data_IF_376854025898
#
_entry.id   IF_376854025898
#
_cell.length_a   1.000
_cell.length_b   1.000
_cell.length_c   1.000
_cell.angle_alpha   90.00
_cell.angle_beta   90.00
_cell.angle_gamma   90.00
#
_symmetry.space_group_name_H-M   'P 1'
#
loop_
_entity.id
_entity.type
_entity.pdbx_description
1 polymer ?
#
# COMPACT_ATOMS: atom_id res chain seq x y z
N UNK A 1 -10.09 -1.12 5.13
CA UNK A 1 -10.31 -0.69 6.12
C UNK A 1 -10.36 -2.28 6.80
N UNK A 2 -9.60 -2.51 8.08
CA UNK A 2 -9.36 -3.45 8.61
C UNK A 2 -10.55 -3.49 9.88
N UNK A 3 -10.73 -5.28 9.97
CA UNK A 3 -11.94 -5.34 11.11
C UNK A 3 -11.45 -4.97 12.33
N UNK A 4 -10.26 -4.52 12.73
CA UNK A 4 -9.52 -4.13 14.42
C UNK A 4 -10.26 -2.77 14.01
N UNK A 5 -9.90 -2.18 12.78
CA UNK A 5 -10.49 -0.24 12.88
C UNK A 5 -12.23 -0.44 13.10
N UNK A 6 -12.92 -1.05 12.38
CA UNK A 6 -14.13 -1.41 12.28
C UNK A 6 -15.03 -1.54 13.45
N UNK A 7 -14.29 -2.47 14.64
CA UNK A 7 -14.72 -3.09 16.00
C UNK A 7 -14.55 -1.43 16.82
N UNK A 8 -13.05 -0.90 16.81
CA UNK A 8 -13.08 -0.01 17.58
C UNK A 8 -13.89 1.40 17.21
N UNK A 9 -14.29 1.87 16.23
CA UNK A 9 -15.26 2.12 15.24
C UNK A 9 -16.42 1.89 15.64
N UNK A 10 -17.17 1.12 15.87
CA UNK A 10 -18.31 0.40 16.32
C UNK A 10 -18.36 0.50 17.94
N UNK A 11 -17.67 0.05 18.55
CA UNK A 11 -17.31 0.28 20.03
C UNK A 11 -17.64 1.72 20.46
N UNK A 12 -16.72 2.25 19.69
CA UNK A 12 -17.06 3.98 20.21
C UNK A 12 -18.34 4.31 19.95
N UNK A 13 -18.87 4.01 18.51
CA UNK A 13 -20.40 4.73 18.45
C UNK A 13 -21.25 4.12 19.78
N UNK A 14 -21.12 3.14 19.67
CA UNK A 14 -22.23 2.63 20.76
C UNK A 14 -21.86 3.10 21.94
N UNK A 15 -20.77 3.42 22.79
CA UNK A 15 -21.27 4.42 24.01
C UNK A 15 -21.54 5.51 23.70
N UNK A 16 -21.48 6.29 22.39
CA UNK A 16 -22.19 7.67 22.29
C UNK A 16 -23.36 7.35 21.82
N UNK A 17 -23.84 6.53 21.56
CA UNK A 17 -25.19 5.83 21.30
C UNK A 17 -25.80 5.79 23.08
N UNK A 18 -25.28 5.26 23.98
CA UNK A 18 -25.98 5.30 25.09
C UNK A 18 -25.59 6.29 25.89
N UNK A 19 -24.96 7.58 25.58
CA UNK A 19 -24.51 8.99 25.98
C UNK A 19 -23.72 8.78 27.14
N UNK A 20 -22.65 8.04 26.97
CA UNK A 20 -21.51 7.78 27.74
C UNK A 20 -20.34 8.28 27.46
N UNK A 21 -20.34 8.47 26.02
CA UNK A 21 -19.65 9.70 25.73
C UNK A 21 -20.11 10.93 24.87
N UNK A 22 -19.77 12.07 24.97
CA UNK A 22 -20.08 13.32 24.29
C UNK A 22 -19.44 13.18 22.47
N UNK A 23 -20.44 13.32 21.71
CA UNK A 23 -20.35 13.02 20.08
C UNK A 23 -18.83 13.82 19.81
N UNK A 24 -18.33 14.83 20.47
CA UNK A 24 -17.10 16.03 19.71
C UNK A 24 -15.90 15.16 20.72
N UNK A 25 -15.61 13.70 21.03
CA UNK A 25 -14.72 13.24 21.63
C UNK A 25 -14.74 11.78 20.83
N UNK A 26 -15.26 11.71 20.15
CA UNK A 26 -15.60 10.51 19.18
C UNK A 26 -14.33 10.29 18.79
N UNK A 27 -13.86 10.99 17.70
CA UNK A 27 -12.38 10.51 17.05
C UNK A 27 -11.62 10.54 18.26
N UNK A 28 -11.19 11.44 19.30
CA UNK A 28 -10.00 11.53 20.67
C UNK A 28 -9.80 10.01 20.64
N UNK A 29 -11.02 10.03 20.98
CA UNK A 29 -10.98 8.01 22.17
C UNK A 29 -10.59 7.23 21.04
N UNK A 30 -10.38 6.94 19.92
CA UNK A 30 -10.28 5.94 18.58
C UNK A 30 -8.63 5.38 19.25
N UNK A 31 -8.35 4.16 18.84
CA UNK A 31 -7.39 4.02 19.20
C UNK A 31 -5.98 4.31 18.24
N UNK A 32 -5.11 4.61 18.71
CA UNK A 32 -3.85 5.10 17.67
C UNK A 32 -3.97 4.46 16.46
N UNK A 33 -3.78 3.29 16.50
CA UNK A 33 -3.58 2.47 15.21
C UNK A 33 -5.22 2.91 13.95
N UNK A 34 -6.21 3.28 14.99
CA UNK A 34 -7.62 3.26 13.80
C UNK A 34 -7.80 4.58 13.62
N UNK A 35 -7.11 5.26 14.33
CA UNK A 35 -6.62 6.84 13.74
C UNK A 35 -5.67 6.83 12.66
N UNK A 36 -4.40 6.64 12.54
CA UNK A 36 -4.10 6.37 11.65
C UNK A 36 -4.09 5.82 10.00
N UNK A 37 -5.01 4.65 10.56
CA UNK A 37 -5.83 3.93 9.35
C UNK A 37 -6.72 4.40 8.63
N UNK A 38 -7.66 5.91 9.39
CA UNK A 38 -8.67 6.07 8.51
C UNK A 38 -7.96 7.60 7.86
N UNK A 39 -7.07 8.13 8.53
CA UNK A 39 -6.44 9.30 7.87
C UNK A 39 -5.62 8.64 6.64
N UNK A 40 -4.79 7.85 6.88
CA UNK A 40 -4.04 7.50 5.93
C UNK A 40 -5.15 6.93 4.86
N UNK A 41 -5.75 6.02 4.74
CA UNK A 41 -6.77 5.52 3.69
C UNK A 41 -8.08 6.94 3.08
N UNK A 42 -8.09 7.62 3.93
CA UNK A 42 -8.82 9.39 3.65
C UNK A 42 -8.06 9.89 2.55
N UNK A 43 -6.45 10.43 2.89
CA UNK A 43 -5.46 11.03 2.28
C UNK A 43 -5.66 10.30 0.67
N UNK A 44 -5.36 8.86 1.52
CA UNK A 44 -4.93 8.08 -0.17
C UNK A 44 -6.14 8.26 -1.18
N UNK A 45 -7.46 7.83 -1.00
CA UNK A 45 -8.76 7.82 -1.73
C UNK A 45 -8.64 9.28 -2.31
N UNK A 46 -8.64 10.70 -1.42
CA UNK A 46 -8.62 12.02 -1.73
C UNK A 46 -7.98 12.21 -3.00
N UNK A 47 -6.21 12.13 -1.93
CA UNK A 47 -5.44 12.24 -3.35
C UNK A 47 -5.23 11.11 -4.89
N UNK A 48 -5.88 10.10 -4.28
CA UNK A 48 -5.78 9.35 -5.78
C UNK A 48 -6.90 9.84 -6.83
N UNK A 49 -8.38 10.00 -5.92
CA UNK A 49 -9.11 10.55 -7.05
C UNK A 49 -8.93 11.78 -7.85
N UNK A 50 -8.42 12.99 -7.07
CA UNK A 50 -7.90 14.31 -7.44
C UNK A 50 -7.03 13.90 -9.19
N UNK A 51 -6.45 12.64 -8.16
CA UNK A 51 -4.83 12.85 -8.93
C UNK A 51 -5.30 12.06 -10.84
N UNK A 52 -5.83 11.24 -10.51
CA UNK A 52 -7.22 10.25 -11.37
C UNK A 52 -7.64 11.08 -11.85
N UNK A 53 -8.60 12.01 -11.68
CA UNK A 53 -9.86 13.06 -12.28
C UNK A 53 -8.70 13.95 -13.50
N UNK A 54 -7.46 14.50 -12.47
CA UNK A 54 -6.66 15.35 -13.44
C UNK A 54 -6.51 14.88 -14.30
N UNK A 55 -5.52 13.78 -14.38
CA UNK A 55 -4.46 13.37 -15.30
C UNK A 55 -5.45 13.22 -16.70
N UNK A 56 -6.71 12.02 -16.22
CA UNK A 56 -7.63 11.46 -17.37
C UNK A 56 -8.18 12.45 -17.92
N UNK A 57 -9.07 13.77 -17.14
CA UNK A 57 -9.61 14.71 -17.57
C UNK A 57 -10.06 14.40 -19.29
N UNK A 58 -8.93 14.67 -20.01
CA UNK A 58 -9.19 14.93 -21.38
C UNK A 58 -9.38 13.45 -22.30
N UNK A 59 -8.66 12.04 -21.75
CA UNK A 59 -8.37 11.24 -22.13
C UNK A 59 -9.74 10.83 -22.67
N UNK A 60 -10.14 10.74 -24.15
CA UNK A 60 -11.15 10.29 -24.95
C UNK A 60 -11.12 8.37 -24.50
N UNK A 61 -9.91 7.61 -24.44
CA UNK A 61 -9.96 6.29 -24.28
C UNK A 61 -10.61 5.55 -22.82
N UNK A 62 -10.65 6.94 -22.11
CA UNK A 62 -10.96 6.27 -20.54
C UNK A 62 -12.83 7.37 -20.47
N UNK A 63 -12.35 8.70 -19.47
CA UNK A 63 -12.73 9.76 -19.18
C UNK A 63 -13.79 10.62 -19.54
N UNK A 64 -12.82 10.97 -20.72
CA UNK A 64 -12.66 12.16 -21.64
C UNK A 64 -14.47 12.38 -22.29
N UNK A 65 -15.04 11.72 -22.48
CA UNK A 65 -16.48 11.72 -23.31
C UNK A 65 -17.35 11.66 -22.13
N UNK A 66 -17.06 11.55 -21.07
CA UNK A 66 -17.99 11.27 -19.93
C UNK A 66 -18.49 12.95 -18.94
N UNK A 67 -19.34 13.17 -18.23
CA UNK A 67 -19.93 14.42 -17.87
C UNK A 67 -19.01 14.35 -16.51
N UNK A 68 -18.82 15.51 -16.04
CA UNK A 68 -17.89 16.29 -14.91
C UNK A 68 -18.35 15.03 -13.74
N UNK A 69 -19.18 15.07 -13.33
CA UNK A 69 -19.86 14.15 -12.35
C UNK A 69 -19.66 12.71 -12.29
N UNK A 70 -19.69 12.58 -13.51
CA UNK A 70 -19.27 10.84 -13.76
C UNK A 70 -17.47 10.59 -14.08
N UNK A 71 -16.84 11.60 -14.36
CA UNK A 71 -15.60 11.69 -14.12
C UNK A 71 -14.93 11.67 -12.74
N UNK A 72 -15.79 12.23 -11.86
CA UNK A 72 -15.22 12.16 -10.62
C UNK A 72 -15.51 11.02 -10.11
N UNK A 73 -16.50 10.60 -10.15
CA UNK A 73 -17.31 9.35 -9.39
C UNK A 73 -16.54 7.91 -10.21
N UNK A 74 -16.02 7.70 -11.38
CA UNK A 74 -15.04 7.19 -11.91
C UNK A 74 -13.61 6.85 -11.59
N UNK A 75 -13.17 8.22 -11.26
CA UNK A 75 -12.16 8.79 -10.70
C UNK A 75 -11.62 8.04 -8.99
N UNK A 76 -12.75 8.54 -8.51
CA UNK A 76 -13.09 8.35 -7.01
C UNK A 76 -13.04 6.26 -7.10
N UNK A 77 -13.72 5.61 -8.15
CA UNK A 77 -13.90 4.44 -8.27
C UNK A 77 -12.07 3.56 -8.45
N UNK A 78 -12.16 4.29 -9.27
CA UNK A 78 -10.27 4.12 -9.68
C UNK A 78 -9.45 4.16 -8.85
N UNK A 79 -9.77 5.33 -7.72
CA UNK A 79 -8.96 5.49 -6.57
C UNK A 79 -9.06 4.05 -5.27
N UNK A 80 -10.30 3.38 -5.34
CA UNK A 80 -10.82 2.62 -4.82
C UNK A 80 -10.23 1.16 -4.62
N UNK A 81 -10.30 1.12 -5.97
CA UNK A 81 -10.33 -0.09 -6.79
C UNK A 81 -8.84 -0.35 -7.14
N UNK A 82 -7.93 -0.28 -7.16
CA UNK A 82 -6.41 0.17 -6.57
C UNK A 82 -6.18 -0.49 -5.46
N UNK A 83 -7.09 -0.33 -4.62
CA UNK A 83 -6.75 -0.52 -3.36
C UNK A 83 -7.51 -2.05 -2.82
N UNK A 84 -6.62 -2.88 -3.76
CA UNK A 84 -7.05 -4.36 -3.84
C UNK A 84 -8.67 -4.72 -3.80
N UNK A 85 -9.44 -3.92 -4.91
CA UNK A 85 -10.50 -4.20 -5.12
C UNK A 85 -10.72 -5.50 -6.04
N UNK A 86 -10.00 -5.01 -7.82
CA UNK A 86 -9.66 -5.55 -8.81
C UNK A 86 -10.88 -5.34 -9.90
N UNK A 87 -11.94 -4.25 -9.70
CA UNK A 87 -12.90 -3.89 -10.48
C UNK A 87 -12.36 -2.64 -11.37
N UNK A 88 -13.01 -3.55 -12.63
CA UNK A 88 -12.71 -2.10 -13.71
C UNK A 88 -13.70 -1.45 -14.24
N UNK A 89 -13.56 0.28 -14.47
CA UNK A 89 -15.08 0.35 -15.11
C UNK A 89 -14.56 1.18 -16.58
N UNK A 90 -13.34 0.99 -16.73
CA UNK A 90 -13.00 1.40 -18.33
C UNK A 90 -11.32 0.49 -18.67
N UNK A 91 -11.66 0.40 -19.72
CA UNK A 91 -10.02 -0.45 -20.09
C UNK A 91 -9.21 0.29 -19.50
N UNK A 92 -8.14 -0.48 -18.79
CA UNK A 92 -6.63 0.10 -18.23
C UNK A 92 -5.91 -0.31 -19.02
N UNK A 93 -5.61 -0.34 -20.13
CA UNK A 93 -5.22 -0.17 -21.12
C UNK A 93 -5.07 1.33 -21.94
N UNK A 94 -6.17 2.21 -22.01
CA UNK A 94 -6.41 3.00 -22.69
C UNK A 94 -5.89 4.42 -21.19
N UNK A 95 -5.54 4.10 -20.16
CA UNK A 95 -4.82 5.11 -19.62
C UNK A 95 -3.61 5.82 -19.95
N UNK A 96 -3.05 7.38 -19.85
CA UNK A 96 -2.06 7.63 -19.64
C UNK A 96 -1.11 7.15 -18.62
N UNK A 97 0.40 6.84 -19.50
CA UNK A 97 1.26 6.28 -18.59
C UNK A 97 1.75 6.69 -17.58
N UNK A 98 1.57 8.27 -17.35
CA UNK A 98 1.49 8.92 -16.05
C UNK A 98 0.43 8.22 -14.97
N UNK A 99 -0.94 8.50 -15.61
CA UNK A 99 -2.03 7.54 -14.64
C UNK A 99 -1.64 6.58 -14.52
N UNK A 100 -1.20 5.59 -15.19
CA UNK A 100 -0.89 3.95 -14.67
C UNK A 100 0.39 4.15 -13.67
N UNK A 101 1.67 5.01 -13.93
CA UNK A 101 2.47 5.24 -13.37
C UNK A 101 1.65 5.33 -11.38
N UNK A 102 1.54 6.56 -11.84
CA UNK A 102 0.28 6.87 -10.52
C UNK A 102 -0.65 5.70 -9.78
N UNK A 103 -1.14 4.66 -10.51
CA UNK A 103 -2.16 4.13 -10.51
C UNK A 103 -0.76 2.63 -9.37
N UNK A 104 0.34 2.24 -10.04
CA UNK A 104 1.28 1.51 -9.53
C UNK A 104 1.38 1.92 -7.75
N UNK A 105 1.82 3.20 -7.98
CA UNK A 105 2.05 3.20 -6.64
C UNK A 105 0.94 3.05 -5.51
N UNK A 106 -0.15 3.99 -6.29
CA UNK A 106 -1.45 3.73 -5.13
C UNK A 106 -1.67 1.98 -5.19
N UNK A 107 -1.46 1.13 -6.09
CA UNK A 107 -1.41 -0.30 -5.71
C UNK A 107 -0.58 -1.06 -4.57
N UNK A 108 0.58 -0.33 -5.09
CA UNK A 108 1.84 -0.89 -4.37
C UNK A 108 1.83 -0.76 -2.30
N UNK A 109 0.81 0.84 -2.27
CA UNK A 109 0.27 0.55 -0.57
C UNK A 109 -1.48 0.40 -0.30
N UNK A 110 -1.23 -1.10 -0.32
CA UNK A 110 -2.74 -2.02 -0.31
C UNK A 110 -3.63 -1.45 1.22
N UNK A 111 -4.15 -1.65 1.58
CA UNK A 111 -5.16 -1.77 2.59
C UNK A 111 -4.88 -1.84 4.10
N UNK A 112 -5.65 -1.86 5.07
CA UNK A 112 -5.34 -1.43 6.48
C UNK A 112 -5.45 -2.93 7.10
N UNK A 113 -4.00 -3.11 8.12
CA UNK A 113 -3.92 -4.12 8.76
C UNK A 113 -5.52 -4.62 9.29
N UNK A 114 -5.46 -5.92 9.14
CA UNK A 114 -6.66 -6.86 9.66
C UNK A 114 -8.10 -7.10 9.26
N UNK A 115 -7.49 -6.66 7.03
CA UNK A 115 -8.16 -6.99 6.42
C UNK A 115 -8.13 -8.07 5.16
N UNK A 116 -8.71 -8.44 4.22
CA UNK A 116 -8.24 -9.15 3.11
C UNK A 116 -7.27 -8.38 2.15
N UNK A 117 -7.12 -7.29 2.48
CA UNK A 117 -5.99 -6.57 1.32
C UNK A 117 -4.69 -7.56 1.35
N UNK A 118 -4.42 -7.39 0.15
CA UNK A 118 -2.80 -7.47 0.35
C UNK A 118 -1.76 -6.62 0.15
N UNK A 119 -0.79 -6.35 -0.44
CA UNK A 119 0.33 -5.19 -0.33
C UNK A 119 0.76 -5.00 0.98
N UNK A 120 1.64 -3.56 0.71
CA UNK A 120 2.03 -2.90 2.05
C UNK A 120 0.75 -2.21 2.59
N UNK A 121 0.78 -2.29 3.72
CA UNK A 121 -0.20 -1.66 4.58
C UNK A 121 -0.11 -0.32 4.59
N UNK A 122 -1.48 0.20 5.24
CA UNK A 122 -1.70 1.94 5.20
C UNK A 122 -1.25 2.06 6.05
N UNK A 123 -1.25 1.60 7.53
CA UNK A 123 -0.03 1.61 8.58
C UNK A 123 1.31 1.92 8.43
N UNK A 124 1.79 0.58 7.50
CA UNK A 124 3.53 0.53 7.51
C UNK A 124 3.54 1.78 7.06
N UNK A 125 3.21 2.32 5.61
CA UNK A 125 3.47 3.16 4.98
C UNK A 125 3.17 4.48 5.76
N UNK A 126 2.07 4.77 6.39
CA UNK A 126 1.52 5.97 7.28
C UNK A 126 3.42 5.81 8.48
N UNK A 127 3.44 4.84 8.87
CA UNK A 127 4.98 5.07 9.79
C UNK A 127 6.00 5.39 9.35
N UNK A 128 6.57 5.06 8.17
CA UNK A 128 7.64 5.64 7.22
C UNK A 128 7.44 7.16 7.02
N UNK A 129 6.09 7.35 6.79
CA UNK A 129 6.30 8.89 6.75
C UNK A 129 6.09 9.50 7.59
N UNK A 130 6.02 9.51 8.76
CA UNK A 130 5.30 9.58 10.17
C UNK A 130 7.40 10.00 11.03
N UNK A 131 8.01 8.54 10.48
CA UNK A 131 9.40 8.70 10.69
C UNK A 131 10.22 9.80 10.14
N UNK A 132 10.08 9.56 8.55
CA UNK A 132 10.73 10.48 7.67
C UNK A 132 10.36 12.35 7.98
N UNK A 133 8.97 12.36 8.66
CA UNK A 133 8.39 14.05 8.76
C UNK A 133 9.33 14.46 10.11
N UNK A 134 9.62 12.85 10.93
CA UNK A 134 10.38 13.38 12.43
C UNK A 134 11.89 13.84 12.26
N UNK A 135 12.26 13.00 12.08
CA UNK A 135 13.86 12.88 11.14
C UNK A 135 14.48 14.37 10.33
N UNK A 136 13.13 14.57 9.82
CA UNK A 136 13.42 15.96 9.35
C UNK A 136 13.72 17.29 10.30
N UNK A 137 12.96 17.20 11.01
CA UNK A 137 12.45 18.59 12.25
C UNK A 137 13.26 17.76 13.34
N UNK A 138 14.50 17.12 13.03
CA UNK A 138 15.13 16.90 13.86
C UNK A 138 15.38 16.12 15.10
N UNK A 139 13.83 15.38 15.10
CA UNK A 139 13.55 15.08 16.23
C UNK A 139 13.69 13.10 16.62
N UNK A 140 14.17 13.08 17.72
CA UNK A 140 14.88 11.27 17.97
C UNK A 140 13.19 10.30 18.22
N UNK A 141 12.17 11.05 19.10
CA UNK A 141 10.84 10.33 18.86
C UNK A 141 9.73 9.65 18.10
N UNK A 142 9.46 8.94 17.50
CA UNK A 142 8.15 9.16 16.67
C UNK A 142 6.90 9.45 17.12
N UNK A 143 6.35 10.82 17.25
CA UNK A 143 5.31 10.93 17.83
C UNK A 143 3.87 11.33 16.72
N UNK A 144 2.86 10.59 17.60
CA UNK A 144 1.59 10.85 16.44
C UNK A 144 0.42 10.81 17.78
N UNK A 145 -0.42 11.93 17.09
CA UNK A 145 -1.18 12.04 18.58
C UNK A 145 -1.30 12.00 19.81
N UNK A 146 -0.20 12.57 20.37
CA UNK A 146 0.37 13.05 21.44
C UNK A 146 0.70 11.35 21.99
N UNK A 147 1.00 10.23 21.32
CA UNK A 147 2.06 9.22 21.95
C UNK A 147 3.05 8.96 20.84
N UNK A 148 3.87 8.29 21.57
CA UNK A 148 5.23 7.91 21.29
C UNK A 148 4.98 6.63 20.60
N UNK A 149 5.15 6.50 18.98
CA UNK A 149 5.26 5.23 18.71
C UNK A 149 6.42 4.51 18.91
N UNK A 150 6.39 3.12 19.05
CA UNK A 150 7.87 1.99 19.21
C UNK A 150 8.81 1.68 18.06
N UNK A 151 9.53 1.83 18.51
CA UNK A 151 10.31 1.98 17.63
C UNK A 151 10.95 0.55 17.21
N UNK A 152 10.50 -0.15 17.65
CA UNK A 152 10.50 -1.53 17.12
C UNK A 152 9.62 -2.18 15.85
N UNK A 153 8.22 -0.95 16.14
CA UNK A 153 7.25 -1.06 14.51
C UNK A 153 7.89 -0.13 13.43
N UNK A 154 8.84 0.65 13.99
CA UNK A 154 9.43 1.22 12.84
C UNK A 154 10.29 0.76 12.17
N UNK A 155 11.36 -0.67 12.70
CA UNK A 155 11.93 -1.13 11.92
C UNK A 155 10.99 -2.20 11.14
N UNK A 156 10.36 -3.01 11.93
CA UNK A 156 9.33 -4.03 11.01
C UNK A 156 9.14 -3.31 9.96
N UNK A 157 8.35 -1.99 9.79
CA UNK A 157 8.02 -0.98 8.83
C UNK A 157 8.52 -1.27 8.32
N UNK A 158 9.73 -0.63 8.29
CA UNK A 158 11.06 -0.48 7.27
C UNK A 158 11.84 -1.68 6.45
N UNK A 159 11.96 -2.76 6.80
CA UNK A 159 11.73 -3.93 6.49
C UNK A 159 11.44 -4.46 5.78
N UNK A 160 9.76 -4.74 6.36
CA UNK A 160 8.85 -5.16 5.35
C UNK A 160 8.71 -4.26 4.05
N UNK A 161 8.92 -3.02 3.85
CA UNK A 161 8.59 -2.58 2.62
C UNK A 161 10.02 -2.64 1.91
N UNK A 162 11.41 -2.50 2.30
CA UNK A 162 12.55 -3.07 1.71
C UNK A 162 12.15 -4.34 1.26
N UNK A 163 12.32 -5.48 1.65
CA UNK A 163 11.67 -6.53 1.16
C UNK A 163 10.66 -6.76 0.46
N UNK A 164 9.53 -5.21 0.10
CA UNK A 164 8.41 -5.45 -0.43
C UNK A 164 9.12 -5.35 -2.20
N UNK A 165 9.65 -4.03 -2.02
CA UNK A 165 10.52 -3.06 -3.41
C UNK A 165 11.52 -4.11 -3.53
N UNK A 166 12.34 -4.76 -2.79
CA UNK A 166 13.16 -6.07 -3.41
C UNK A 166 12.34 -7.24 -4.31
N UNK A 167 11.67 -7.62 -3.97
CA UNK A 167 10.29 -8.62 -4.39
C UNK A 167 10.02 -8.24 -5.99
N UNK A 168 9.27 -6.82 -5.43
CA UNK A 168 8.80 -6.11 -6.80
C UNK A 168 9.73 -5.96 -7.99
N UNK A 169 10.97 -5.54 -7.60
CA UNK A 169 11.94 -4.98 -8.57
C UNK A 169 12.71 -6.31 -9.40
N UNK A 170 12.98 -7.18 -8.29
CA UNK A 170 13.08 -9.05 -8.68
C UNK A 170 12.05 -9.52 -9.54
N UNK A 171 10.83 -9.55 -9.71
CA UNK A 171 9.61 -9.95 -9.86
C UNK A 171 9.81 -9.34 -10.93
N UNK A 172 9.74 -8.21 -11.36
CA UNK A 172 9.41 -6.73 -12.88
C UNK A 172 10.69 -7.24 -13.32
N UNK A 173 12.27 -7.65 -13.10
CA UNK A 173 12.83 -7.84 -13.80
C UNK A 173 12.74 -9.43 -14.68
N UNK A 174 12.51 -10.12 -13.42
CA UNK A 174 12.38 -11.43 -14.36
C UNK A 174 11.16 -11.64 -15.28
N UNK A 175 10.00 -10.96 -15.45
CA UNK A 175 9.11 -11.07 -16.40
C UNK A 175 9.47 -10.05 -17.82
N UNK A 176 10.10 -8.80 -17.48
CA UNK A 176 10.72 -7.99 -18.48
C UNK A 176 12.04 -8.89 -19.21
N UNK A 177 12.64 -9.77 -18.63
CA UNK A 177 14.00 -10.65 -19.47
C UNK A 177 12.91 -11.67 -20.10
N UNK A 178 11.90 -12.27 -19.70
CA UNK A 178 11.21 -13.21 -20.28
C UNK A 178 10.62 -12.53 -21.45
N UNK A 179 9.79 -11.98 -21.29
CA UNK A 179 9.02 -10.91 -22.25
C UNK A 179 9.86 -10.09 -23.74
N UNK A 180 9.25 -10.20 -24.99
CA UNK A 180 9.66 -9.42 -25.68
C UNK A 180 9.74 -7.89 -25.49
N UNK A 181 11.03 -6.99 -26.34
CA UNK A 181 11.08 -5.89 -26.37
C UNK A 181 9.74 -4.89 -26.94
N UNK A 182 9.14 -5.50 -27.67
CA UNK A 182 7.70 -4.97 -28.17
C UNK A 182 6.90 -4.62 -27.12
N UNK A 183 6.79 -5.19 -25.72
CA UNK A 183 5.63 -4.98 -24.49
C UNK A 183 6.55 -3.57 -23.67
N UNK A 184 5.51 -2.64 -23.53
CA UNK A 184 6.09 -1.60 -22.85
C UNK A 184 6.51 -1.97 -21.42
N UNK A 185 7.68 -1.26 -20.60
CA UNK A 185 8.10 -1.92 -19.60
C UNK A 185 6.91 -1.25 -18.44
N UNK A 186 6.56 0.12 -18.83
CA UNK A 186 5.06 0.17 -17.78
C UNK A 186 4.55 -0.67 -17.43
N UNK A 187 4.09 -0.90 -18.64
CA UNK A 187 2.82 -2.24 -18.50
C UNK A 187 3.08 -3.46 -18.06
N UNK A 188 4.33 -3.91 -17.94
CA UNK A 188 4.75 -5.41 -17.10
C UNK A 188 5.33 -4.62 -15.69
N UNK A 189 5.53 -3.88 -15.33
CA UNK A 189 5.60 -2.89 -14.03
C UNK A 189 3.86 -2.67 -13.42
N UNK A 190 2.86 -2.22 -14.28
CA UNK A 190 1.81 -2.41 -13.74
C UNK A 190 0.80 -3.57 -13.36
N UNK A 191 1.58 -4.67 -14.46
CA UNK A 191 1.01 -6.17 -14.11
C UNK A 191 1.93 -6.90 -12.76
N UNK A 192 2.93 -6.40 -12.96
CA UNK A 192 3.81 -7.34 -11.70
C UNK A 192 3.30 -6.19 -10.06
N UNK A 193 2.73 -5.37 -10.17
CA UNK A 193 1.95 -4.54 -9.34
C UNK A 193 1.17 -4.92 -8.68
N UNK A 194 0.19 -4.83 -9.85
CA UNK A 194 -1.44 -5.74 -9.55
C UNK A 194 -0.99 -6.83 -8.82
N UNK A 195 -0.50 -8.25 -9.38
CA UNK A 195 -0.01 -9.57 -8.79
C UNK A 195 0.60 -9.28 -7.52
N UNK A 196 1.71 -8.75 -7.14
CA UNK A 196 2.14 -8.61 -5.87
C UNK A 196 1.49 -8.03 -5.10
N UNK A 197 0.26 -6.92 -5.41
CA UNK A 197 -0.54 -6.14 -4.46
C UNK A 197 -1.91 -6.93 -4.25
N UNK A 198 -1.58 -7.63 -4.96
CA UNK A 198 -3.38 -9.10 -4.70
C UNK A 198 -4.04 -7.70 -5.40
N UNK A 199 -4.34 -6.82 -6.36
CA UNK A 199 -5.27 -6.39 -6.69
C UNK A 199 -5.96 -6.68 -7.73
N UNK A 200 -5.75 -6.99 -8.87
CA UNK A 200 -6.36 -7.98 -9.88
C UNK A 200 -6.88 -6.95 -11.09
N UNK A 201 -6.21 -5.63 -11.33
CA UNK A 201 -6.37 -5.14 -12.17
C UNK A 201 -5.05 -4.97 -12.97
N UNK A 202 -5.21 -5.30 -14.60
CA UNK A 202 -4.93 -5.44 -15.63
C UNK A 202 -4.95 -4.67 -16.69
N UNK A 203 -3.94 -4.57 -17.27
CA UNK A 203 -3.68 -3.47 -18.33
C UNK A 203 -3.80 -4.42 -19.95
N UNK A 204 -4.89 -5.85 -20.04
CA UNK A 204 -5.13 -6.65 -20.47
C UNK A 204 -3.29 -7.05 -21.10
N UNK A 205 -2.43 -7.48 -20.27
CA UNK A 205 -0.66 -7.52 -20.30
C UNK A 205 -1.36 -9.58 -20.19
N UNK A 206 -2.13 -9.94 -19.35
CA UNK A 206 -1.69 -11.02 -18.43
C UNK A 206 -2.10 -12.12 -19.56
N UNK A 207 -3.10 -12.15 -20.32
CA UNK A 207 -3.25 -13.03 -21.63
C UNK A 207 -2.36 -13.81 -22.25
N UNK A 208 -1.88 -12.60 -23.13
CA UNK A 208 -0.60 -12.12 -23.70
C UNK A 208 0.94 -13.03 -22.86
N UNK A 209 0.75 -12.90 -21.75
CA UNK A 209 2.02 -13.40 -21.52
C UNK A 209 2.36 -14.65 -21.59
N UNK A 210 3.95 -15.11 -21.54
CA UNK A 210 4.62 -16.22 -21.52
C UNK A 210 4.40 -17.05 -19.79
N UNK A 211 4.52 -18.08 -20.70
CA UNK A 211 3.93 -18.73 -19.48
C UNK A 211 4.78 -18.91 -18.27
N UNK A 212 6.58 -18.51 -18.67
CA UNK A 212 7.07 -18.24 -17.84
C UNK A 212 7.16 -16.92 -16.94
N UNK A 213 6.65 -16.12 -17.36
CA UNK A 213 6.43 -14.75 -16.61
C UNK A 213 4.96 -15.15 -15.57
N UNK A 214 3.53 -15.91 -16.18
CA UNK A 214 2.61 -16.29 -15.54
C UNK A 214 3.05 -16.96 -14.27
N UNK A 215 3.99 -17.68 -14.51
CA UNK A 215 4.78 -18.68 -13.21
C UNK A 215 5.32 -17.45 -12.37
N UNK A 216 5.64 -16.59 -12.60
CA UNK A 216 6.64 -15.51 -11.64
C UNK A 216 5.34 -14.63 -10.98
N UNK A 217 4.51 -14.14 -11.69
CA UNK A 217 2.76 -13.32 -11.36
C UNK A 217 2.64 -14.27 -10.38
N UNK A 218 2.26 -15.57 -10.01
CA UNK A 218 1.73 -16.63 -9.38
C UNK A 218 2.84 -16.58 -8.29
N UNK A 219 3.89 -16.80 -8.03
CA UNK A 219 4.99 -16.65 -7.18
C UNK A 219 4.54 -15.16 -6.04
N UNK A 220 4.89 -13.90 -6.73
CA UNK A 220 4.30 -12.86 -6.38
C UNK A 220 3.02 -12.52 -5.60
N UNK A 221 1.91 -12.95 -6.94
CA UNK A 221 0.07 -13.00 -5.87
C UNK A 221 0.86 -13.55 -4.58
N UNK A 222 1.13 -14.83 -4.56
CA UNK A 222 1.29 -15.54 -3.09
C UNK A 222 2.20 -15.15 -2.21
N UNK A 223 3.41 -14.51 -2.48
CA UNK A 223 4.11 -13.69 -1.59
C UNK A 223 2.83 -12.55 -0.59
N UNK A 224 2.62 -11.62 -2.09
CA UNK A 224 2.12 -10.35 -1.75
C UNK A 224 0.74 -10.80 -0.74
N UNK A 225 0.11 -12.04 -0.81
CA UNK A 225 -0.64 -13.00 0.13
C UNK A 225 -0.45 -13.16 1.46
N UNK A 226 0.29 -13.88 1.26
CA UNK A 226 0.85 -14.13 2.64
C UNK A 226 1.46 -12.97 3.04
N UNK A 227 1.98 -11.54 2.71
CA UNK A 227 2.81 -10.82 3.58
C UNK A 227 4.77 -11.11 3.18
N UNK A 228 5.20 -10.14 2.64
CA UNK A 228 6.68 -10.08 2.29
C UNK A 228 7.39 -10.75 4.38
N UNK A 229 6.90 -9.76 4.79
CA UNK A 229 7.71 -10.11 6.35
C UNK A 229 7.58 -11.34 6.92
N UNK A 230 6.08 -11.80 6.80
CA UNK A 230 5.70 -13.49 7.17
C UNK A 230 6.82 -14.22 6.12
N UNK A 231 7.07 -14.03 4.97
CA UNK A 231 7.90 -14.99 4.15
C UNK A 231 9.12 -15.04 4.75
N UNK A 232 9.80 -13.60 5.15
CA UNK A 232 11.07 -13.30 5.99
C UNK A 232 11.02 -14.45 7.16
N UNK A 233 10.23 -13.94 8.13
CA UNK A 233 10.14 -14.72 8.83
C UNK A 233 10.40 -16.61 8.79
N UNK A 234 10.28 -17.18 7.96
CA UNK A 234 9.59 -18.80 7.65
C UNK A 234 11.19 -18.61 7.30
N UNK A 235 12.08 -17.70 6.71
CA UNK A 235 13.42 -18.21 6.41
C UNK A 235 14.52 -17.57 7.29
N UNK A 236 13.95 -16.95 8.04
CA UNK A 236 15.07 -16.21 9.32
C UNK A 236 15.52 -17.50 10.20
N UNK A 237 14.94 -18.47 10.34
CA UNK A 237 14.89 -19.72 10.90
C UNK A 237 14.62 -19.27 12.51
N UNK A 238 14.97 -19.73 13.27
CA UNK A 238 14.89 -19.83 15.28
C UNK A 238 15.80 -18.90 15.40
N UNK A 239 15.84 -17.69 15.84
CA UNK A 239 16.85 -16.41 16.10
C UNK A 239 17.48 -17.07 17.44
N UNK A 240 18.40 -17.50 17.31
CA UNK A 240 18.91 -18.16 18.72
C UNK A 240 18.93 -16.98 19.89
N UNK A 241 17.86 -16.75 21.11
CA UNK A 241 17.53 -16.33 22.03
C UNK A 241 18.71 -15.95 22.75
N UNK A 242 19.87 -16.95 22.56
CA UNK A 242 21.70 -16.59 23.38
C UNK A 242 22.44 -15.94 22.82
N UNK A 243 22.25 -15.04 21.61
CA UNK A 243 23.18 -14.21 20.87
C UNK A 243 22.50 -13.03 21.76
N UNK A 244 21.45 -12.59 22.15
CA UNK A 244 21.20 -11.36 22.75
C UNK A 244 21.95 -11.06 23.94
N UNK A 245 23.08 -11.34 24.70
CA UNK A 245 23.61 -11.36 25.40
C UNK A 245 25.22 -10.75 25.18
N UNK A 246 24.82 -10.64 23.42
CA UNK A 246 26.56 -10.35 23.30
C UNK A 246 26.38 -8.55 22.80
N UNK A 247 26.80 -7.35 23.84
CA UNK A 247 27.09 -6.63 23.37
C UNK A 247 27.97 -6.18 22.82
N UNK A 248 27.89 -5.94 21.20
CA UNK A 248 29.12 -5.55 20.68
C UNK A 248 29.50 -3.71 20.74
N UNK A 249 30.71 -3.14 20.47
CA UNK A 249 31.06 -1.82 20.78
C UNK A 249 30.21 -1.18 19.36
N UNK A 250 30.18 -0.29 19.87
CA UNK A 250 29.36 0.61 18.62
C UNK A 250 30.57 1.79 18.01
N UNK A 251 30.54 1.79 16.50
CA UNK A 251 31.44 3.04 15.94
C UNK A 251 30.49 3.24 14.81
N UNK A 252 31.22 4.60 14.88
CA UNK A 252 30.30 5.66 13.79
C UNK A 252 30.30 5.05 12.54
N UNK A 253 29.07 4.75 11.70
CA UNK A 253 29.54 5.54 10.46
C UNK A 253 29.08 6.63 9.69
N UNK A 254 29.76 6.90 8.94
CA UNK A 254 29.12 8.42 8.02
C UNK A 254 27.93 7.80 6.82
N UNK A 255 26.90 8.66 7.60
CA UNK A 255 26.04 8.49 6.52
C UNK A 255 26.05 9.74 5.62
N UNK A 256 26.20 9.86 4.20
CA UNK A 256 26.25 10.69 3.39
C UNK A 256 24.94 12.06 3.36
#
# INVERSE_FOLDING_TARGET
>A
IGFTVWYDVIDNGKKIWHREIPRKWWFTRLKLHSKIAIITTGFLLIAGTVLNFALEYHNPATIGHLNTGQKLMVSAFQAVTTRTAGFSTFQQSGMYEETGFLNIILMFIGGSPGGTAGGLKTTTFALLFLAFHTMLRGGHDIECFRRKVDEKNFHVAFVTIMLALAIYITGTTFVAVIEPDTISFQRIMYETASAMATVGLSQDLTTHLRTGSKIVLMIMMYIGRVGPMTIALLFAGKVNLKEKMRTLPTEKIMIG
#
